data_IF_965267535523
#
_entry.id   IF_965267535523
#
_cell.length_a   1.000
_cell.length_b   1.000
_cell.length_c   1.000
_cell.angle_alpha   90.00
_cell.angle_beta   90.00
_cell.angle_gamma   90.00
#
_symmetry.space_group_name_H-M   'P 1'
#
loop_
_entity.id
_entity.type
_entity.pdbx_description
1 polymer ?
#
# COMPACT_ATOMS: atom_id res chain seq x y z
N UNK A 1 -56.08 -40.67 14.61
CA UNK A 1 -55.78 -39.32 15.07
C UNK A 1 -54.10 -39.21 14.63
N UNK A 2 -53.73 -38.29 13.26
CA UNK A 2 -52.22 -38.03 13.34
C UNK A 2 -51.12 -39.05 12.37
N UNK A 3 -51.58 -38.87 11.51
CA UNK A 3 -50.52 -39.42 10.26
C UNK A 3 -49.38 -38.18 10.58
N UNK A 4 -48.37 -39.25 10.35
CA UNK A 4 -46.95 -38.47 10.41
C UNK A 4 -46.56 -38.52 8.87
N UNK A 5 -46.44 -37.16 7.58
CA UNK A 5 -45.88 -37.64 6.63
C UNK A 5 -44.69 -36.42 6.78
N UNK A 6 -43.74 -37.04 6.58
CA UNK A 6 -42.41 -36.20 6.43
C UNK A 6 -41.52 -36.54 4.38
N UNK A 7 -42.73 -35.21 4.50
CA UNK A 7 -42.09 -34.46 2.63
C UNK A 7 -40.46 -34.80 3.47
N UNK A 8 -39.73 -35.48 2.20
CA UNK A 8 -38.26 -35.28 1.72
C UNK A 8 -38.07 -35.00 0.57
N UNK A 9 -37.97 -34.00 0.36
CA UNK A 9 -37.87 -32.95 -0.91
C UNK A 9 -36.15 -32.86 -1.14
N UNK A 10 -35.96 -33.88 -2.02
CA UNK A 10 -34.58 -33.59 -2.60
C UNK A 10 -34.72 -32.59 -3.41
N UNK A 11 -33.58 -32.07 -3.26
CA UNK A 11 -33.11 -30.57 -4.01
C UNK A 11 -32.17 -31.10 -4.76
N UNK A 12 -32.25 -31.45 -6.10
CA UNK A 12 -30.95 -31.45 -7.12
C UNK A 12 -30.59 -30.14 -7.64
N UNK A 13 -29.67 -29.91 -7.44
CA UNK A 13 -28.90 -28.68 -8.41
C UNK A 13 -28.15 -29.24 -9.21
N UNK A 14 -28.18 -29.01 -10.55
CA UNK A 14 -26.86 -29.16 -11.61
C UNK A 14 -26.29 -28.08 -11.58
N UNK A 15 -24.78 -28.67 -11.15
CA UNK A 15 -23.52 -27.43 -10.91
C UNK A 15 -23.00 -27.81 -12.22
N UNK A 16 -23.26 -27.56 -13.67
CA UNK A 16 -22.46 -27.64 -14.64
C UNK A 16 -20.86 -27.22 -14.53
N UNK A 17 -19.61 -28.10 -14.95
CA UNK A 17 -18.19 -28.09 -15.10
C UNK A 17 -17.72 -26.59 -15.40
N UNK A 18 -17.39 -25.80 -14.76
CA UNK A 18 -16.83 -24.29 -15.64
C UNK A 18 -15.55 -24.63 -14.99
N UNK A 19 -14.69 -25.48 -15.45
CA UNK A 19 -13.37 -25.07 -15.29
C UNK A 19 -12.37 -24.62 -16.43
N UNK A 20 -12.23 -23.27 -15.60
CA UNK A 20 -10.94 -22.59 -16.50
C UNK A 20 -10.18 -22.42 -15.08
N UNK A 21 -9.34 -22.63 -14.79
CA UNK A 21 -7.76 -22.53 -15.74
C UNK A 21 -7.17 -21.56 -15.84
N UNK A 22 -6.51 -21.60 -14.29
CA UNK A 22 -5.62 -20.09 -14.15
C UNK A 22 -5.17 -20.49 -12.34
N UNK A 23 -4.20 -21.12 -12.25
CA UNK A 23 -3.60 -21.12 -10.56
C UNK A 23 -3.43 -19.90 -9.81
N UNK A 24 -4.48 -19.29 -9.62
CA UNK A 24 -4.45 -18.73 -8.09
C UNK A 24 -3.26 -18.67 -7.38
N UNK A 25 -2.00 -18.36 -7.57
CA UNK A 25 -1.35 -18.52 -7.03
C UNK A 25 -1.34 -17.59 -5.18
N UNK A 26 -1.38 -18.42 -4.35
CA UNK A 26 -2.47 -18.22 -3.38
C UNK A 26 -1.81 -16.27 -2.98
N UNK A 27 -2.77 -15.67 -3.50
CA UNK A 27 -2.91 -14.11 -3.12
C UNK A 27 -2.46 -14.26 -1.24
N UNK A 28 -1.30 -13.63 -1.10
CA UNK A 28 -1.04 -13.87 0.60
C UNK A 28 -1.64 -12.43 1.31
N UNK A 29 -2.41 -13.47 2.21
CA UNK A 29 -3.72 -12.61 3.13
C UNK A 29 -2.74 -11.21 3.43
N UNK A 30 -3.39 -10.27 2.74
CA UNK A 30 -2.75 -8.64 2.90
C UNK A 30 -2.16 -8.51 4.72
N UNK A 31 -1.31 -8.21 4.99
CA UNK A 31 -0.69 -7.49 6.37
C UNK A 31 -1.13 -6.15 6.50
N UNK A 32 -1.66 -5.97 7.51
CA UNK A 32 -1.99 -4.44 8.08
C UNK A 32 -0.77 -3.69 7.80
N UNK A 33 -1.15 -2.32 7.96
CA UNK A 33 0.09 -1.60 7.95
C UNK A 33 0.24 -1.14 9.24
N UNK A 34 1.79 -0.85 9.09
CA UNK A 34 2.79 -0.70 10.34
C UNK A 34 2.83 0.53 10.66
N UNK A 35 3.03 1.41 11.65
CA UNK A 35 3.66 2.14 12.38
C UNK A 35 5.01 2.21 12.82
N UNK A 36 6.02 2.80 12.19
CA UNK A 36 7.26 2.05 12.68
C UNK A 36 8.26 3.21 13.17
N UNK A 37 8.97 3.59 13.75
CA UNK A 37 10.46 4.31 14.38
C UNK A 37 11.41 4.41 13.36
N UNK A 38 11.70 3.73 12.98
CA UNK A 38 12.74 3.62 11.32
C UNK A 38 12.73 2.65 10.60
N UNK A 39 13.16 3.01 9.43
CA UNK A 39 13.55 2.55 8.36
C UNK A 39 14.71 2.42 7.69
N UNK A 40 15.57 1.56 7.42
CA UNK A 40 16.70 1.15 6.65
C UNK A 40 16.56 1.04 5.51
N UNK A 41 16.88 1.99 4.69
CA UNK A 41 17.24 1.78 3.19
C UNK A 41 17.95 0.72 2.61
N UNK A 42 17.32 0.15 1.74
CA UNK A 42 17.60 -1.31 0.72
C UNK A 42 18.48 -0.52 -0.28
N UNK A 43 19.64 -1.76 -1.02
CA UNK A 43 19.96 -0.73 -2.29
C UNK A 43 18.81 -1.21 -3.48
N UNK A 44 17.76 -1.75 -3.58
CA UNK A 44 16.95 -1.32 -4.29
C UNK A 44 15.40 -0.45 -3.78
N UNK A 45 15.47 0.34 -2.98
CA UNK A 45 14.53 1.11 -2.38
C UNK A 45 15.06 2.48 -2.93
N UNK A 46 13.81 3.07 -3.78
CA UNK A 46 13.45 3.78 -4.00
C UNK A 46 13.44 5.13 -2.82
N UNK A 47 14.14 6.34 -2.58
CA UNK A 47 13.33 7.41 -1.74
C UNK A 47 13.29 8.92 -2.48
N UNK A 48 12.01 9.06 -2.14
CA UNK A 48 11.41 9.86 -3.14
C UNK A 48 10.66 11.25 -2.46
N UNK A 49 11.60 12.27 -2.35
CA UNK A 49 10.29 13.35 -1.47
C UNK A 49 9.13 13.38 -2.28
N UNK A 50 8.08 13.40 -2.23
CA UNK A 50 6.44 13.48 -2.77
C UNK A 50 6.02 14.75 -2.21
N UNK A 51 6.02 16.03 -3.18
CA UNK A 51 5.36 17.59 -2.47
C UNK A 51 3.98 17.28 -2.59
N UNK A 52 3.15 18.43 -1.69
CA UNK A 52 1.55 18.57 -2.42
C UNK A 52 1.12 19.13 -3.66
N UNK A 53 0.33 18.58 -3.73
CA UNK A 53 -0.05 19.22 -5.25
C UNK A 53 -0.38 20.67 -5.32
N UNK A 54 0.41 21.06 -6.48
CA UNK A 54 0.19 22.74 -6.24
C UNK A 54 -1.54 22.98 -7.21
N UNK A 55 -2.28 23.85 -6.23
CA UNK A 55 -3.39 24.16 -6.43
C UNK A 55 -3.53 25.06 -7.66
N UNK A 56 -2.11 25.77 -8.15
CA UNK A 56 -2.40 26.38 -9.26
C UNK A 56 -2.16 25.97 -10.28
N UNK A 57 -0.79 24.74 -10.12
CA UNK A 57 -0.19 23.96 -11.14
C UNK A 57 -0.91 22.83 -11.85
N UNK A 58 -1.52 22.00 -10.99
CA UNK A 58 -2.64 20.97 -10.42
C UNK A 58 -1.78 19.60 -10.71
N UNK A 59 -0.38 20.07 -10.22
CA UNK A 59 0.62 19.34 -10.41
C UNK A 59 1.46 18.27 -9.20
N UNK A 60 2.02 17.64 -9.15
CA UNK A 60 2.28 16.85 -8.08
C UNK A 60 4.57 17.04 -8.51
N UNK A 61 5.23 17.63 -7.43
CA UNK A 61 6.50 17.37 -7.29
C UNK A 61 7.00 15.93 -6.74
N UNK A 62 7.43 15.09 -7.58
CA UNK A 62 8.23 14.13 -7.03
C UNK A 62 10.07 14.07 -7.44
N UNK A 63 10.63 14.09 -6.76
CA UNK A 63 12.41 14.28 -6.24
C UNK A 63 12.86 13.64 -5.87
N UNK A 64 13.55 11.93 -6.35
CA UNK A 64 14.13 11.32 -6.02
C UNK A 64 15.92 11.69 -4.96
N UNK A 65 15.53 11.29 -3.61
CA UNK A 65 16.49 11.97 -2.60
C UNK A 65 17.78 10.47 -2.59
N UNK A 66 19.13 11.12 -2.90
CA UNK A 66 19.73 10.68 -3.27
C UNK A 66 20.69 10.45 -1.93
N UNK A 67 21.38 9.06 -1.55
CA UNK A 67 22.60 8.61 -0.45
C UNK A 67 21.76 8.95 1.05
N UNK A 68 20.42 8.37 0.99
CA UNK A 68 19.97 7.88 2.03
C UNK A 68 20.02 6.90 2.74
N UNK A 69 20.75 6.28 3.62
CA UNK A 69 20.82 5.12 3.97
C UNK A 69 19.48 4.37 5.64
N UNK A 70 19.14 5.47 5.76
CA UNK A 70 17.91 4.98 7.25
C UNK A 70 17.04 6.49 7.52
N UNK A 71 15.81 6.24 7.56
CA UNK A 71 14.91 7.58 8.18
C UNK A 71 14.62 7.03 9.06
N UNK A 72 14.77 7.81 9.78
CA UNK A 72 13.84 7.49 11.70
C UNK A 72 12.98 8.86 11.83
N UNK A 73 12.36 9.04 13.05
CA UNK A 73 11.85 9.85 13.67
C UNK A 73 12.25 10.71 13.99
N UNK A 74 11.96 11.81 13.98
CA UNK A 74 13.23 12.86 14.60
C UNK A 74 14.04 13.54 13.63
N UNK A 75 14.58 13.05 12.49
CA UNK A 75 14.93 13.71 11.00
C UNK A 75 14.37 14.57 9.71
N UNK A 76 15.09 14.96 9.64
CA UNK A 76 14.59 16.06 8.59
C UNK A 76 15.13 15.75 7.33
N UNK A 77 14.43 15.32 6.17
CA UNK A 77 15.02 15.04 4.89
C UNK A 77 14.33 15.64 3.77
N UNK A 78 15.15 15.91 2.55
CA UNK A 78 14.41 17.08 1.95
C UNK A 78 13.71 18.12 2.60
N UNK A 79 13.73 18.29 3.50
CA UNK A 79 12.46 19.48 3.97
C UNK A 79 11.30 19.17 4.99
N UNK A 80 11.09 18.08 4.80
CA UNK A 80 9.63 17.13 5.38
C UNK A 80 10.68 16.55 6.90
N UNK A 81 10.07 17.06 7.97
CA UNK A 81 10.20 16.51 9.44
C UNK A 81 9.23 15.51 9.61
N UNK A 82 10.58 14.34 9.93
CA UNK A 82 9.84 12.89 10.40
C UNK A 82 9.37 12.99 11.38
N UNK A 83 8.23 12.82 11.98
CA UNK A 83 7.60 12.37 13.11
C UNK A 83 6.56 11.06 13.08
N UNK A 84 6.35 10.98 11.89
CA UNK A 84 5.81 9.40 11.86
C UNK A 84 6.23 8.50 10.35
N UNK A 85 6.14 7.36 10.55
CA UNK A 85 6.44 6.05 9.08
C UNK A 85 5.69 5.70 9.75
N UNK A 86 4.82 5.39 8.26
CA UNK A 86 3.67 4.16 8.08
C UNK A 86 4.11 3.26 6.94
N UNK A 87 4.08 2.01 7.20
CA UNK A 87 4.12 1.24 6.33
C UNK A 87 3.29 1.00 6.10
N UNK A 88 2.73 0.30 4.33
CA UNK A 88 1.86 -0.46 3.99
C UNK A 88 2.44 -1.86 3.36
N UNK A 89 1.76 -2.95 3.02
CA UNK A 89 2.11 -3.90 2.26
C UNK A 89 1.59 -4.24 1.39
N UNK A 90 2.53 -4.60 0.21
CA UNK A 90 2.15 -4.24 -1.19
C UNK A 90 1.85 -5.97 -1.42
N UNK A 91 0.36 -6.58 -0.80
CA UNK A 91 -0.24 -7.66 -1.39
C UNK A 91 0.19 -8.46 -3.03
N UNK A 92 -0.18 -7.68 -4.05
CA UNK A 92 0.63 -7.35 -5.14
C UNK A 92 1.30 -6.45 -5.69
N UNK A 93 1.77 -6.61 -7.07
CA UNK A 93 2.68 -5.96 -7.95
C UNK A 93 2.27 -4.37 -7.38
N UNK A 94 2.94 -3.40 -7.14
CA UNK A 94 2.57 -1.91 -7.00
C UNK A 94 2.99 -1.68 -8.47
N UNK A 95 2.29 0.02 -8.84
CA UNK A 95 2.01 0.57 -9.94
C UNK A 95 2.02 1.92 -9.41
N UNK A 96 2.63 2.82 -10.35
CA UNK A 96 2.35 4.69 -10.23
C UNK A 96 2.08 4.98 -11.51
N UNK A 97 1.55 5.45 -12.42
CA UNK A 97 1.08 5.58 -13.88
C UNK A 97 1.62 4.46 -14.62
N UNK A 98 2.23 4.44 -15.68
CA UNK A 98 2.82 3.13 -16.64
C UNK A 98 3.42 2.43 -15.80
N UNK A 99 4.47 3.18 -15.14
CA UNK A 99 5.01 1.75 -14.34
C UNK A 99 4.59 0.51 -13.59
N UNK A 100 4.82 -0.56 -13.47
CA UNK A 100 4.72 -1.43 -13.18
C UNK A 100 6.25 -2.12 -12.17
N UNK A 101 5.83 -2.16 -10.99
CA UNK A 101 6.84 -2.20 -9.62
C UNK A 101 6.81 -4.04 -9.55
N UNK A 102 7.80 -4.90 -9.91
CA UNK A 102 7.35 -6.01 -9.20
C UNK A 102 7.70 -6.21 -7.53
N UNK A 103 6.98 -5.48 -6.67
CA UNK A 103 6.93 -4.98 -5.34
C UNK A 103 6.13 -6.02 -4.43
N UNK A 104 5.17 -6.76 -4.92
CA UNK A 104 4.70 -7.84 -4.28
C UNK A 104 5.31 -8.35 -3.43
N UNK A 105 4.54 -8.90 -1.93
CA UNK A 105 5.48 -9.38 -1.09
C UNK A 105 6.37 -8.32 0.13
N UNK A 106 6.77 -6.97 -0.54
CA UNK A 106 7.41 -5.93 0.03
C UNK A 106 6.70 -4.86 0.70
N UNK A 107 7.08 -4.22 1.30
CA UNK A 107 6.03 -3.00 1.89
C UNK A 107 6.85 -1.30 0.96
N UNK A 108 5.85 -0.54 1.48
CA UNK A 108 6.59 0.52 1.11
C UNK A 108 6.05 1.36 2.38
N UNK A 109 6.60 2.97 2.27
CA UNK A 109 6.57 3.78 3.49
C UNK A 109 6.56 5.18 2.98
N UNK A 110 5.23 5.45 3.76
CA UNK A 110 5.22 7.48 3.84
C UNK A 110 5.77 7.33 4.93
N UNK A 111 7.21 8.76 5.24
CA UNK A 111 6.98 9.16 6.22
C UNK A 111 6.84 10.90 6.14
N UNK A 112 6.48 10.96 7.46
CA UNK A 112 6.08 12.40 7.13
C UNK A 112 5.92 13.29 8.97
N UNK A 113 5.39 14.21 8.82
CA UNK A 113 5.79 15.17 10.14
C UNK A 113 3.70 14.67 11.12
N UNK A 114 3.67 13.71 10.93
CA UNK A 114 2.79 13.29 12.46
C UNK A 114 2.12 12.25 11.12
N UNK A 115 1.33 11.03 12.28
CA UNK A 115 0.35 10.27 12.10
C UNK A 115 -0.88 10.88 10.95
N UNK A 116 -1.68 11.78 11.21
CA UNK A 116 -2.82 12.59 10.93
C UNK A 116 -2.10 13.08 9.31
N UNK A 117 -1.10 13.77 9.24
CA UNK A 117 -0.83 13.83 7.58
C UNK A 117 -0.54 12.98 6.97
N UNK A 118 0.19 11.59 7.56
CA UNK A 118 0.20 10.38 6.86
C UNK A 118 -0.89 9.92 5.96
N UNK A 119 -1.70 9.90 7.09
CA UNK A 119 -3.13 9.09 6.73
C UNK A 119 -3.79 9.66 5.80
N UNK A 120 -3.38 11.02 5.79
CA UNK A 120 -4.35 12.03 4.83
C UNK A 120 -3.63 12.33 3.92
N UNK A 121 -2.61 12.07 3.66
CA UNK A 121 -1.54 12.12 2.40
C UNK A 121 -2.23 12.30 1.18
N UNK A 122 -2.75 11.68 1.00
CA UNK A 122 -3.08 11.09 -0.53
C UNK A 122 -4.18 10.95 -0.29
N UNK A 123 -5.62 11.86 -1.13
CA UNK A 123 -6.55 11.64 -0.94
C UNK A 123 -7.11 10.55 -2.43
N UNK A 124 -8.56 10.45 -2.29
CA UNK A 124 -9.35 8.97 -2.97
C UNK A 124 -9.12 9.28 -4.20
N UNK A 125 -8.74 10.87 -4.89
CA UNK A 125 -8.24 11.23 -6.10
C UNK A 125 -7.03 11.17 -6.15
N UNK A 126 -6.25 10.99 -5.84
CA UNK A 126 -4.74 10.87 -6.02
C UNK A 126 -3.70 12.09 -5.03
N UNK A 127 -4.80 13.09 -5.11
CA UNK A 127 -4.11 14.51 -4.88
C UNK A 127 -3.37 14.20 -3.43
N UNK A 128 -2.23 14.67 -3.35
CA UNK A 128 -0.93 14.90 -2.49
C UNK A 128 -1.60 16.07 -1.86
N UNK A 129 -2.08 15.79 -0.07
CA UNK A 129 -2.57 16.91 0.49
C UNK A 129 -1.08 17.72 1.48
N UNK A 130 -0.49 16.74 1.46
CA UNK A 130 1.01 16.69 2.44
C UNK A 130 2.04 16.49 1.66
N UNK A 131 3.08 16.99 2.30
CA UNK A 131 4.17 16.33 1.85
C UNK A 131 4.87 15.41 2.78
N UNK A 132 5.26 14.29 1.73
CA UNK A 132 6.13 13.03 2.82
C UNK A 132 7.55 12.69 2.06
N UNK A 133 8.44 11.86 2.79
CA UNK A 133 9.11 10.97 2.16
C UNK A 133 8.81 9.22 1.79
N UNK A 134 8.57 9.29 0.27
CA UNK A 134 7.98 7.58 -0.24
C UNK A 134 9.40 6.89 -0.56
N UNK A 135 9.19 5.71 0.42
CA UNK A 135 10.42 4.71 0.77
C UNK A 135 10.01 3.36 0.11
N UNK A 136 9.82 2.81 -1.05
CA UNK A 136 9.53 1.57 -1.28
C UNK A 136 10.48 1.32 -2.96
N UNK A 137 11.11 0.03 -2.88
CA UNK A 137 9.91 -1.34 -1.77
C UNK A 137 11.25 -0.97 -0.54
N UNK A 138 10.77 -1.31 0.60
CA UNK A 138 11.52 -1.99 1.55
C UNK A 138 11.19 -3.78 2.48
N UNK A 139 12.14 -3.30 3.57
CA UNK A 139 12.23 -4.39 4.09
C UNK A 139 11.82 -4.42 5.72
N UNK A 140 10.87 -4.79 6.84
CA UNK A 140 10.79 -4.67 8.12
C UNK A 140 10.69 -6.07 8.76
#
# INVERSE_FOLDING_TARGET
MKRISILCSALLLPACSGQGGGNAAADSPGRPDQWVQTVTVQPDTKVEYVGKTSPVLSSTTVQEVADIRKVAIGDTVNGVRVGAIKCTFFAHDAGSGSEQFMWRGRWGCMAGRNQAEIDNAVREDGTKAFDYIHLAPITI
#
